data_IF_682565455685
#
_entry.id   IF_682565455685
#
_cell.length_a   1.000
_cell.length_b   1.000
_cell.length_c   1.000
_cell.angle_alpha   90.00
_cell.angle_beta   90.00
_cell.angle_gamma   90.00
#
_symmetry.space_group_name_H-M   'P 1'
#
loop_
_entity.id
_entity.type
_entity.pdbx_description
1 polymer ?
#
# COMPACT_ATOMS: atom_id res chain seq x y z
N UNK A 1 2.89 4.88 7.88
CA UNK A 1 1.72 4.27 7.89
C UNK A 1 2.48 3.26 8.25
N UNK A 2 1.04 2.51 9.56
CA UNK A 2 1.75 1.38 10.07
C UNK A 2 1.58 -0.12 9.18
N UNK A 3 2.50 -1.14 8.76
CA UNK A 3 2.43 -2.37 8.03
C UNK A 3 2.23 -3.57 8.75
N UNK A 4 1.37 -4.03 8.64
CA UNK A 4 1.46 -5.75 9.04
C UNK A 4 1.79 -6.51 8.34
N UNK A 5 2.42 -7.94 8.51
CA UNK A 5 2.95 -9.22 7.77
C UNK A 5 2.38 -10.12 8.71
N UNK A 6 1.53 -11.13 8.18
CA UNK A 6 0.94 -12.29 9.12
C UNK A 6 0.57 -11.88 10.53
N UNK A 7 0.16 -11.12 10.99
CA UNK A 7 -0.09 -9.89 12.59
C UNK A 7 0.86 -9.76 13.26
N UNK A 8 2.16 -9.29 12.48
CA UNK A 8 3.17 -8.62 12.99
C UNK A 8 3.40 -7.24 12.04
N UNK A 9 3.61 -6.39 13.28
CA UNK A 9 4.09 -5.22 12.97
C UNK A 9 5.41 -5.22 12.15
N UNK A 10 5.67 -4.72 11.04
CA UNK A 10 6.88 -4.50 10.53
C UNK A 10 7.70 -3.28 10.28
N UNK A 11 9.02 -2.66 10.28
CA UNK A 11 9.56 -2.08 10.09
C UNK A 11 9.32 -1.20 8.72
N UNK A 12 9.14 0.08 8.49
CA UNK A 12 9.13 1.25 7.80
C UNK A 12 9.62 2.23 7.20
N UNK A 13 9.74 2.60 6.08
CA UNK A 13 10.39 3.95 5.41
C UNK A 13 9.77 4.69 4.83
N UNK A 14 9.52 6.21 4.69
CA UNK A 14 8.68 6.93 4.59
C UNK A 14 9.06 7.36 3.14
N UNK A 15 9.06 7.43 2.11
CA UNK A 15 9.41 8.73 0.98
C UNK A 15 8.79 8.75 0.36
N UNK A 16 8.83 10.30 0.22
CA UNK A 16 7.60 11.27 -0.67
C UNK A 16 7.96 11.08 -2.03
N UNK A 17 7.37 11.10 -2.82
CA UNK A 17 6.97 10.97 -4.62
C UNK A 17 5.74 11.80 -5.02
N UNK A 18 6.35 12.39 -6.65
CA UNK A 18 5.39 13.29 -6.89
C UNK A 18 4.20 13.10 -7.10
N UNK A 19 3.85 12.29 -6.55
CA UNK A 19 2.19 12.21 -6.75
C UNK A 19 1.56 11.28 -5.42
N UNK A 20 2.42 11.75 -4.49
CA UNK A 20 2.30 10.89 -3.11
C UNK A 20 2.97 10.47 -2.28
N UNK A 21 3.01 9.28 -1.35
CA UNK A 21 3.58 8.62 -0.48
C UNK A 21 4.21 7.20 -0.96
N UNK A 22 5.02 6.94 -0.89
CA UNK A 22 5.15 5.50 -0.73
C UNK A 22 6.02 5.08 0.43
N UNK A 23 5.61 4.13 0.90
CA UNK A 23 5.79 3.41 2.60
C UNK A 23 6.45 2.26 2.34
N UNK A 24 7.88 2.09 2.02
CA UNK A 24 8.81 0.76 2.22
C UNK A 24 8.41 -0.47 3.03
N UNK A 25 9.00 -1.44 3.16
CA UNK A 25 9.10 -2.32 4.46
C UNK A 25 9.83 -4.15 3.36
N UNK A 26 10.57 -4.80 3.85
CA UNK A 26 10.76 -5.94 3.29
C UNK A 26 9.84 -7.38 4.24
N UNK A 27 9.82 -8.26 2.47
CA UNK A 27 9.06 -9.83 3.49
C UNK A 27 10.51 -10.61 3.08
N UNK A 28 11.26 -10.71 3.85
CA UNK A 28 12.02 -12.04 3.28
C UNK A 28 13.42 -11.43 2.40
N UNK A 29 13.07 -11.64 1.19
CA UNK A 29 14.53 -10.87 -0.04
C UNK A 29 13.56 -10.35 -0.96
N UNK A 30 11.87 -10.20 -0.11
CA UNK A 30 11.55 -9.20 -1.34
C UNK A 30 11.32 -7.54 -0.67
N UNK A 31 11.57 -6.85 -1.84
CA UNK A 31 11.16 -5.30 -1.53
C UNK A 31 10.04 -4.92 -1.53
N UNK A 32 9.09 -4.25 -0.95
CA UNK A 32 7.47 -3.86 -1.07
C UNK A 32 7.52 -2.74 -0.86
N UNK A 33 6.22 -1.85 -1.41
CA UNK A 33 5.69 -1.05 -0.74
C UNK A 33 4.44 -0.39 -0.84
N UNK A 34 3.84 0.27 -0.13
CA UNK A 34 2.54 0.73 -0.62
C UNK A 34 2.83 2.26 -0.83
N UNK A 35 2.13 2.40 -2.66
CA UNK A 35 2.06 3.52 -2.35
C UNK A 35 0.65 4.71 -2.29
N UNK A 36 0.79 5.50 -1.66
CA UNK A 36 -0.60 6.30 -1.11
C UNK A 36 -0.36 7.54 -2.31
N UNK A 37 -1.84 7.49 -2.95
CA UNK A 37 -1.81 8.66 -3.90
C UNK A 37 -3.35 9.23 -3.91
N UNK A 38 -3.03 10.45 -3.68
CA UNK A 38 -4.41 11.48 -3.16
C UNK A 38 -5.54 11.30 -4.89
N UNK A 39 -6.34 10.79 -4.52
CA UNK A 39 -7.98 10.45 -5.37
C UNK A 39 -8.25 11.57 -6.32
N UNK A 40 -7.73 13.14 -5.56
CA UNK A 40 -8.23 14.08 -5.81
C UNK A 40 -9.82 14.38 -5.92
N UNK A 41 -10.40 13.14 -5.11
CA UNK A 41 -11.91 13.40 -4.84
C UNK A 41 -12.04 13.08 -3.32
N UNK A 42 -12.27 14.46 -2.45
CA UNK A 42 -12.76 14.41 -1.43
C UNK A 42 -13.70 13.05 -0.15
N UNK A 43 -14.40 12.84 -1.25
CA UNK A 43 -14.99 11.40 -0.57
C UNK A 43 -14.31 10.63 -0.79
N UNK A 44 -13.05 10.07 -1.65
CA UNK A 44 -12.29 9.06 -1.74
C UNK A 44 -11.57 8.71 -1.06
N UNK A 45 -10.67 9.96 -0.85
CA UNK A 45 -9.87 10.32 -0.06
C UNK A 45 -8.26 9.45 -0.52
N UNK A 46 -7.24 8.87 -0.35
CA UNK A 46 -6.48 8.23 -0.43
C UNK A 46 -6.61 6.89 -1.93
N UNK A 47 -6.01 6.43 -2.89
CA UNK A 47 -5.96 5.33 -3.24
C UNK A 47 -4.34 4.79 -3.02
N UNK A 48 -4.54 3.25 -1.75
CA UNK A 48 -3.57 2.52 -1.67
C UNK A 48 -3.22 1.56 -2.66
N UNK A 49 -1.93 1.67 -3.34
CA UNK A 49 -1.50 0.04 -4.57
C UNK A 49 -0.31 -0.55 -3.63
N UNK A 50 -0.70 -1.85 -3.51
CA UNK A 50 0.69 -2.89 -3.27
C UNK A 50 1.22 -3.42 -3.79
N UNK A 51 3.29 -2.93 -3.56
CA UNK A 51 3.94 -3.81 -4.57
C UNK A 51 5.07 -4.21 -4.29
N UNK A 52 4.97 -5.40 -4.81
CA UNK A 52 6.48 -6.83 -4.37
C UNK A 52 7.02 -6.95 -5.77
N UNK A 53 7.97 -6.51 -5.39
CA UNK A 53 9.69 -6.44 -6.62
C UNK A 53 9.01 -5.64 -7.82
N UNK A 54 8.74 -4.53 -7.28
CA UNK A 54 7.95 -3.73 -8.52
C UNK A 54 6.58 -3.99 -9.12
N UNK A 55 5.30 -4.84 -9.13
CA UNK A 55 4.48 -5.86 -9.20
C UNK A 55 3.57 -5.18 -8.16
N UNK A 56 2.67 -4.45 -8.94
CA UNK A 56 1.52 -4.29 -8.54
C UNK A 56 0.75 -5.58 -7.65
N UNK A 57 0.51 -5.50 -7.01
CA UNK A 57 -1.16 -7.07 -6.41
C UNK A 57 -1.96 -6.28 -6.74
N UNK A 58 -2.93 -6.60 -7.23
CA UNK A 58 -4.23 -6.45 -7.19
C UNK A 58 -4.52 -6.88 -5.75
N UNK A 59 -5.40 -6.15 -4.84
CA UNK A 59 -6.27 -6.36 -4.01
C UNK A 59 -7.62 -7.08 -4.44
N UNK A 60 -7.91 -8.00 -4.15
CA UNK A 60 -9.82 -8.31 -4.08
C UNK A 60 -10.34 -8.07 -2.72
N UNK A 61 -10.74 -6.47 -3.07
CA UNK A 61 -11.87 -6.39 -1.88
C UNK A 61 -13.21 -7.20 -2.23
N UNK A 62 -13.20 -8.21 -1.53
CA UNK A 62 -14.14 -8.97 -0.63
C UNK A 62 -15.25 -8.30 -0.32
N UNK A 63 -15.18 -7.28 0.09
CA UNK A 63 -16.16 -6.10 1.11
C UNK A 63 -17.38 -6.03 -0.47
N UNK A 64 -17.14 -6.25 -1.67
CA UNK A 64 -18.06 -5.57 -2.27
C UNK A 64 -19.19 -6.28 -3.21
N UNK A 65 -18.58 -8.11 -3.30
CA UNK A 65 -18.91 -9.23 -3.19
C UNK A 65 -20.39 -9.66 -2.83
N UNK A 66 -20.91 -8.28 -2.09
CA UNK A 66 -22.38 -8.80 -1.00
C UNK A 66 -23.40 -7.99 -2.01
N UNK A 67 -23.70 -7.33 -3.04
CA UNK A 67 -24.39 -7.11 -3.65
C UNK A 67 -25.48 -7.72 -5.25
#
# INVERSE_FOLDING_TARGET
MDIWVNGKKVDTAGEFVENGTETHFEIGKNVCYVKATSSGKKKIGFIYQLFINDKEVITTDDSTASL
#
